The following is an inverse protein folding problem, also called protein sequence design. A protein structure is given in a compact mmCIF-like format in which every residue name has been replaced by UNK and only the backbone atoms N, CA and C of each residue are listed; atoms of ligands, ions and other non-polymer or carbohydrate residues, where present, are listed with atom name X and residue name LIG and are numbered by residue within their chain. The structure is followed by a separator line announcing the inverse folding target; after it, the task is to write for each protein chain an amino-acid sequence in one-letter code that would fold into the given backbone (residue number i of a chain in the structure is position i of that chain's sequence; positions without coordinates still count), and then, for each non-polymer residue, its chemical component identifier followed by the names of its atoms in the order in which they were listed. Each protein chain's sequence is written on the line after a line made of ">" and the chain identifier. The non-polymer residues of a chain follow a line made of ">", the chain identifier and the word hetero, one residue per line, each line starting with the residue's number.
data_IF_435268170310
#
_entry.id   IF_435268170310
#
_cell.length_a   1.000
_cell.length_b   1.000
_cell.length_c   1.000
_cell.angle_alpha   90.00
_cell.angle_beta   90.00
_cell.angle_gamma   90.00
#
_symmetry.space_group_name_H-M   'P 1'
#
loop_
_entity.id
_entity.type
_entity.pdbx_description
1 polymer ?
#
# COMPACT_ATOMS: atom_id res chain seq x y z
N UNK A 1 -19.33 20.69 16.11
CA UNK A 1 -20.28 21.10 14.83
C UNK A 1 -20.80 19.61 14.57
N UNK A 2 -22.11 19.31 13.49
CA UNK A 2 -22.58 18.25 13.05
C UNK A 2 -23.17 18.91 11.94
N UNK A 3 -22.92 17.74 10.94
CA UNK A 3 -23.78 17.94 9.57
C UNK A 3 -24.48 17.07 9.68
N UNK A 4 -25.94 17.54 8.55
CA UNK A 4 -27.15 16.60 8.20
C UNK A 4 -27.04 16.49 6.73
N UNK A 5 -27.19 14.95 6.44
CA UNK A 5 -27.91 15.05 5.03
C UNK A 5 -29.39 14.36 4.97
N UNK A 6 -30.06 14.94 4.18
CA UNK A 6 -30.93 14.74 4.12
C UNK A 6 -31.39 14.21 2.38
N UNK A 7 -31.96 13.04 2.22
CA UNK A 7 -32.36 11.98 0.89
C UNK A 7 -34.18 11.99 1.17
N UNK A 8 -34.32 11.68 0.35
CA UNK A 8 -36.21 11.86 0.36
C UNK A 8 -36.64 10.89 1.46
N UNK A 9 -36.26 9.84 1.35
CA UNK A 9 -36.96 9.21 2.78
C UNK A 9 -36.18 8.84 3.54
N UNK A 10 -34.66 9.60 4.18
CA UNK A 10 -33.19 9.19 4.93
C UNK A 10 -32.83 10.63 5.61
N UNK A 11 -32.45 10.99 6.61
CA UNK A 11 -32.18 11.86 7.30
C UNK A 11 -30.67 11.14 8.31
N UNK A 12 -29.44 11.93 7.45
CA UNK A 12 -28.04 11.49 8.03
C UNK A 12 -27.46 12.15 9.42
N UNK A 13 -27.26 12.58 10.37
CA UNK A 13 -26.73 13.17 11.21
C UNK A 13 -25.17 12.70 11.88
N UNK A 14 -24.52 13.74 11.45
CA UNK A 14 -23.06 12.89 11.85
C UNK A 14 -22.39 14.60 12.54
N UNK A 15 -21.26 14.00 13.84
CA UNK A 15 -20.73 14.91 14.50
C UNK A 15 -19.55 15.21 13.39
N UNK A 16 -18.96 16.44 13.04
CA UNK A 16 -18.34 16.75 12.63
C UNK A 16 -16.97 16.21 13.69
N UNK A 17 -15.80 16.27 13.42
CA UNK A 17 -14.46 16.16 13.77
C UNK A 17 -13.52 17.21 13.71
N UNK A 18 -13.44 18.02 15.12
CA UNK A 18 -12.54 19.25 15.12
C UNK A 18 -11.16 18.77 14.54
N UNK A 19 -10.82 20.13 13.62
CA UNK A 19 -9.52 20.05 12.98
C UNK A 19 -9.87 20.49 11.33
N UNK A 20 -8.86 21.01 11.03
CA UNK A 20 -8.35 21.53 9.63
C UNK A 20 -8.21 19.88 9.16
N UNK A 21 -8.58 19.39 7.71
CA UNK A 21 -8.49 18.25 7.14
C UNK A 21 -7.01 18.73 6.45
N UNK A 22 -6.09 17.68 6.62
CA UNK A 22 -4.39 17.68 5.70
C UNK A 22 -4.79 18.09 4.55
N UNK A 23 -3.98 19.11 3.87
CA UNK A 23 -3.87 19.20 2.46
C UNK A 23 -3.35 17.79 2.03
N UNK A 24 -3.97 17.32 1.17
CA UNK A 24 -3.13 16.06 0.30
C UNK A 24 -2.54 16.43 -0.52
N UNK A 25 -2.08 17.52 -1.32
CA UNK A 25 -1.29 17.78 -2.63
C UNK A 25 0.25 17.51 -1.69
N UNK A 26 0.26 18.33 -0.12
CA UNK A 26 1.71 18.35 0.27
C UNK A 26 1.87 17.14 0.74
N UNK A 27 1.25 15.63 1.03
CA UNK A 27 1.31 13.95 0.93
C UNK A 27 1.69 13.45 -0.09
N UNK A 28 1.18 13.74 -1.60
CA UNK A 28 1.29 13.24 -2.15
C UNK A 28 2.80 13.21 -2.79
N UNK A 29 3.65 12.52 -2.92
CA UNK A 29 5.36 12.13 -3.42
C UNK A 29 5.23 13.07 -5.00
N UNK A 30 6.19 13.67 -4.68
CA UNK A 30 6.18 14.37 -6.68
C UNK A 30 7.79 13.90 -7.18
N UNK A 31 8.40 13.01 -6.29
CA UNK A 31 9.99 12.86 -6.27
C UNK A 31 10.09 11.21 -6.62
N UNK A 32 9.24 10.59 -6.31
CA UNK A 32 9.47 9.18 -6.32
C UNK A 32 9.42 8.46 -8.09
N UNK A 33 10.88 8.12 -8.26
CA UNK A 33 11.34 7.92 -9.75
C UNK A 33 11.77 6.64 -9.90
N UNK A 34 11.59 5.42 -9.14
CA UNK A 34 12.23 4.30 -8.92
C UNK A 34 10.31 3.66 -8.91
N UNK A 35 10.12 3.34 -10.30
CA UNK A 35 8.96 2.45 -10.79
C UNK A 35 9.04 1.30 -10.69
N UNK A 36 8.09 0.37 -10.17
CA UNK A 36 7.74 -0.76 -9.53
C UNK A 36 6.37 -1.10 -10.21
N UNK A 37 6.51 -2.34 -11.63
CA UNK A 37 5.33 -2.87 -11.44
C UNK A 37 5.14 -4.02 -11.63
N UNK A 38 4.03 -5.14 -11.02
CA UNK A 38 3.84 -5.88 -10.94
C UNK A 38 2.40 -6.23 -10.93
N UNK A 39 1.87 -7.39 -11.43
CA UNK A 39 0.97 -8.38 -11.94
C UNK A 39 0.21 -7.88 -10.39
N UNK A 40 -0.87 -7.81 -10.78
CA UNK A 40 -2.25 -7.50 -9.45
C UNK A 40 -2.44 -8.70 -8.63
N UNK A 41 -2.53 -9.50 -9.52
CA UNK A 41 -3.20 -10.92 -8.45
C UNK A 41 -2.29 -11.53 -7.88
N UNK A 42 -0.98 -11.57 -8.43
CA UNK A 42 -0.03 -12.13 -7.93
C UNK A 42 0.43 -11.26 -6.96
N UNK A 43 0.63 -10.36 -6.88
CA UNK A 43 1.03 -9.36 -5.94
C UNK A 43 0.13 -9.58 -4.27
N UNK A 44 -1.23 -9.27 -4.71
CA UNK A 44 -1.81 -9.56 -3.63
C UNK A 44 -2.18 -10.85 -3.08
N UNK A 45 -1.84 -11.70 -3.46
CA UNK A 45 -2.10 -13.18 -3.07
C UNK A 45 -0.55 -13.07 -2.33
N UNK A 46 0.24 -13.01 -3.01
CA UNK A 46 2.11 -13.30 -2.29
C UNK A 46 1.79 -12.34 -0.72
N UNK A 47 0.88 -10.91 -0.92
CA UNK A 47 1.03 -10.27 0.22
C UNK A 47 0.17 -10.89 1.13
N UNK A 48 -0.87 -11.74 0.68
CA UNK A 48 -1.62 -12.17 1.82
C UNK A 48 -1.00 -13.70 2.79
N UNK A 49 -0.60 -14.23 1.48
CA UNK A 49 -0.08 -15.22 1.99
C UNK A 49 1.41 -15.12 3.02
N UNK A 50 2.30 -13.94 2.90
CA UNK A 50 3.37 -14.03 3.71
C UNK A 50 3.15 -13.25 5.01
N UNK A 51 1.55 -12.19 4.80
CA UNK A 51 0.99 -11.83 5.87
C UNK A 51 0.66 -12.95 6.77
N UNK A 52 0.23 -13.93 6.27
CA UNK A 52 -1.32 -15.16 7.01
C UNK A 52 -0.20 -15.59 8.23
N UNK A 53 1.54 -15.46 7.62
CA UNK A 53 2.41 -16.35 8.87
C UNK A 53 2.21 -15.31 10.24
N UNK A 54 1.65 -14.14 10.39
CA UNK A 54 2.06 -13.55 11.65
C UNK A 54 0.45 -13.19 11.86
N UNK A 55 0.30 -13.90 13.40
CA UNK A 55 -0.62 -13.75 14.12
C UNK A 55 -1.62 -11.75 14.52
N UNK A 56 -0.40 -11.66 14.25
CA UNK A 56 -0.66 -9.86 14.75
C UNK A 56 -0.52 -9.53 13.17
N UNK A 57 -1.82 -8.79 12.69
CA UNK A 57 -2.00 -7.97 11.27
C UNK A 57 -1.58 -6.94 11.24
N UNK A 58 -0.97 -6.38 12.28
CA UNK A 58 0.48 -5.10 12.75
C UNK A 58 1.78 -5.89 12.21
N UNK A 59 1.86 -6.41 12.16
CA UNK A 59 3.34 -6.30 11.38
C UNK A 59 3.63 -6.42 9.46
N UNK A 60 4.92 -5.49 9.63
CA UNK A 60 5.22 -5.33 8.15
C UNK A 60 5.61 -5.98 7.63
N UNK A 61 5.33 -6.36 6.08
CA UNK A 61 5.77 -7.20 4.78
C UNK A 61 7.27 -6.00 4.43
N UNK A 62 8.38 -6.63 5.00
CA UNK A 62 9.38 -6.21 4.03
C UNK A 62 9.62 -6.71 2.53
N UNK A 63 9.94 -5.67 1.66
CA UNK A 63 10.04 -5.55 0.46
C UNK A 63 11.89 -5.74 0.06
N UNK A 64 12.07 -6.84 -0.20
CA UNK A 64 13.47 -6.59 -1.20
C UNK A 64 13.70 -6.76 -2.89
N UNK A 65 13.66 -5.28 -2.59
CA UNK A 65 13.41 -5.01 -4.34
C UNK A 65 15.23 -5.10 -5.33
N UNK A 66 15.28 -5.77 -5.95
CA UNK A 66 16.45 -5.96 -6.69
C UNK A 66 15.62 -5.77 -8.24
N UNK A 67 17.02 -5.88 -9.34
CA UNK A 67 16.46 -5.72 -10.44
C UNK A 67 15.81 -7.01 -11.35
N UNK A 68 14.34 -6.65 -11.41
CA UNK A 68 13.36 -7.72 -11.92
C UNK A 68 13.12 -8.94 -10.87
N UNK A 69 12.82 -8.46 -9.39
CA UNK A 69 12.72 -9.18 -8.24
C UNK A 69 12.26 -8.49 -7.13
N UNK A 70 11.20 -9.18 -6.59
CA UNK A 70 10.55 -8.76 -5.51
C UNK A 70 10.70 -9.96 -4.66
N UNK A 71 11.28 -9.89 -3.49
CA UNK A 71 11.64 -11.07 -2.31
C UNK A 71 10.56 -9.81 -1.32
N UNK A 72 8.83 -10.46 -0.89
CA UNK A 72 8.43 -10.27 0.26
C UNK A 72 8.75 -11.26 1.39
N UNK A 73 8.80 -10.46 2.78
CA UNK A 73 9.22 -11.38 3.91
C UNK A 73 8.77 -10.89 5.11
N UNK A 74 8.28 -11.77 5.99
CA UNK A 74 7.34 -11.14 7.30
C UNK A 74 8.66 -11.93 8.22
N UNK A 75 9.08 -11.39 9.15
CA UNK A 75 9.07 -12.14 10.79
C UNK A 75 8.31 -11.83 11.40
N UNK A 76 7.99 -13.39 12.00
CA UNK A 76 7.74 -12.91 13.56
C UNK A 76 8.52 -14.40 14.55
N UNK A 77 8.59 -13.62 15.54
CA UNK A 77 9.22 -14.37 16.28
C UNK A 77 8.58 -15.32 17.12
N UNK A 78 6.79 -15.40 17.00
CA UNK A 78 6.46 -16.68 17.20
C UNK A 78 5.82 -17.28 17.16
N UNK A 79 5.48 -16.96 15.43
CA UNK A 79 4.52 -17.84 14.07
C UNK A 79 5.92 -18.21 13.16
N UNK A 80 6.79 -17.93 13.18
CA UNK A 80 7.85 -17.84 11.44
C UNK A 80 8.27 -17.05 11.16
N UNK A 81 8.39 -17.66 9.59
CA UNK A 81 8.99 -16.88 8.66
C UNK A 81 7.94 -16.70 7.77
N UNK A 82 7.82 -15.91 7.02
CA UNK A 82 6.90 -15.91 5.85
C UNK A 82 8.22 -15.24 4.32
N UNK A 83 8.31 -16.17 3.52
CA UNK A 83 8.96 -15.34 2.17
C UNK A 83 8.49 -15.82 0.92
N UNK A 84 8.18 -15.00 0.20
CA UNK A 84 8.27 -14.88 -1.53
C UNK A 84 8.57 -14.36 -2.02
N UNK A 85 8.73 -14.64 -3.19
CA UNK A 85 9.36 -14.25 -4.11
C UNK A 85 8.66 -14.16 -5.71
N UNK A 86 8.61 -12.59 -6.60
CA UNK A 86 7.89 -12.42 -7.22
C UNK A 86 8.75 -12.06 -8.59
N UNK A 87 9.04 -12.09 -9.75
CA UNK A 87 8.98 -11.44 -11.07
C UNK A 87 8.32 -10.14 -11.19
N UNK A 88 9.14 -9.05 -11.14
CA UNK A 88 8.75 -7.46 -11.60
C UNK A 88 9.21 -6.74 -12.33
N UNK A 89 8.52 -5.66 -13.25
CA UNK A 89 10.01 -4.91 -13.97
C UNK A 89 10.00 -3.52 -12.76
N UNK A 90 11.38 -4.05 -12.24
CA UNK A 90 11.93 -3.09 -11.70
C UNK A 90 13.81 -2.91 -11.88
N UNK A 91 14.15 -1.60 -11.95
CA UNK A 91 15.70 -1.29 -12.59
C UNK A 91 16.46 -1.17 -11.43
N UNK A 92 16.15 -1.19 -9.87
CA UNK A 92 16.83 -0.64 -8.63
C UNK A 92 17.52 -1.33 -7.64
N UNK A 93 17.90 -0.91 -6.90
CA UNK A 93 17.68 -1.66 -5.73
C UNK A 93 17.18 -0.80 -4.54
N UNK A 94 16.03 -1.62 -3.69
CA UNK A 94 15.73 -0.91 -2.28
C UNK A 94 15.01 -2.10 -1.18
N UNK A 95 15.15 -1.46 -0.18
CA UNK A 95 14.66 -2.19 0.80
C UNK A 95 13.85 -1.59 1.56
N UNK A 96 12.20 -1.71 1.82
CA UNK A 96 11.31 -0.97 2.76
C UNK A 96 10.49 -1.78 2.72
N UNK A 97 9.67 -1.32 4.20
CA UNK A 97 8.51 -1.95 4.64
C UNK A 97 7.20 -0.89 4.88
N UNK A 98 6.04 -2.02 4.74
CA UNK A 98 4.90 -1.66 4.60
C UNK A 98 3.94 -2.51 5.48
N UNK A 99 2.95 -1.83 6.13
CA UNK A 99 1.82 -2.53 6.82
C UNK A 99 1.02 -3.26 5.72
N UNK A 100 0.71 -4.51 5.92
CA UNK A 100 0.17 -5.42 4.84
C UNK A 100 -1.04 -5.14 4.77
N UNK A 101 -1.69 -4.92 5.75
CA UNK A 101 -3.01 -4.95 5.58
C UNK A 101 -3.61 -3.07 4.85
N UNK A 102 -2.47 -2.01 4.60
CA UNK A 102 -3.07 -1.05 3.57
C UNK A 102 -2.59 -1.65 1.95
N UNK A 103 -1.41 -2.29 2.04
CA UNK A 103 -1.34 -2.98 0.84
C UNK A 103 -2.56 -3.57 0.73
N UNK A 104 -2.85 -4.41 1.13
CA UNK A 104 -4.01 -5.42 0.52
C UNK A 104 -5.17 -4.35 0.32
N UNK A 105 -5.76 -3.57 1.35
CA UNK A 105 -6.86 -2.95 1.03
C UNK A 105 -6.64 -1.88 0.00
N UNK A 106 -5.68 -0.97 -0.57
CA UNK A 106 -5.21 -0.99 -1.73
C UNK A 106 -5.99 -1.98 -3.24
N UNK A 107 -4.52 -3.05 -2.82
CA UNK A 107 -4.80 -3.28 -4.04
C UNK A 107 -5.96 -3.89 -4.38
N UNK A 108 -7.33 -4.35 -3.47
CA UNK A 108 -8.34 -4.97 -3.07
C UNK A 108 -9.43 -3.96 -4.00
N UNK A 109 -8.67 -2.14 -4.40
CA UNK A 109 -9.49 -1.24 -5.11
C UNK A 109 -9.03 -1.11 -6.26
N UNK A 110 -8.19 -1.81 -6.79
CA UNK A 110 -7.77 -1.57 -8.20
C UNK A 110 -8.23 -2.81 -9.01
N UNK A 111 -8.89 -1.91 -10.25
CA UNK A 111 -9.78 -2.55 -11.47
C UNK A 111 -8.31 -3.44 -12.76
N UNK A 112 -6.96 -2.99 -12.47
CA UNK A 112 -6.07 -3.35 -13.78
C UNK A 112 -5.61 -4.01 -13.62
N UNK A 113 -4.83 -5.07 -14.39
CA UNK A 113 -3.93 -6.16 -14.10
C UNK A 113 -2.54 -6.16 -13.62
N UNK A 114 -2.59 -5.27 -13.51
CA UNK A 114 -1.21 -4.42 -12.97
C UNK A 114 -1.68 -3.43 -11.77
N UNK A 115 -0.65 -3.48 -10.82
CA UNK A 115 -0.45 -2.27 -10.02
C UNK A 115 0.88 -1.68 -10.48
N UNK A 116 0.85 -0.35 -10.23
CA UNK A 116 2.51 0.71 -10.34
C UNK A 116 2.99 1.11 -9.28
N UNK A 117 3.78 1.03 -7.93
CA UNK A 117 4.44 1.44 -7.02
C UNK A 117 5.65 1.97 -7.46
N UNK A 118 5.46 3.68 -7.15
CA UNK A 118 6.66 4.66 -7.32
C UNK A 118 7.03 5.06 -5.96
N UNK A 119 8.54 4.71 -5.84
CA UNK A 119 9.48 4.63 -4.48
C UNK A 119 10.51 5.57 -4.83
N UNK A 120 10.93 6.43 -3.92
CA UNK A 120 12.37 6.67 -3.41
C UNK A 120 13.24 6.69 -2.74
N UNK A 121 12.92 5.92 -1.70
CA UNK A 121 14.17 5.65 -0.59
C UNK A 121 13.11 4.57 0.26
N UNK A 122 14.10 4.60 1.54
CA UNK A 122 13.18 3.50 2.47
C UNK A 122 12.40 4.16 3.46
N UNK A 123 12.43 5.28 3.71
CA UNK A 123 11.48 6.17 4.81
C UNK A 123 10.24 7.17 4.11
N UNK A 124 10.66 7.45 3.02
CA UNK A 124 9.34 7.66 1.85
C UNK A 124 8.42 7.42 1.56
N UNK A 125 6.64 8.18 1.60
CA UNK A 125 5.95 7.49 1.22
C UNK A 125 5.89 6.67 -0.38
N UNK A 126 5.51 5.46 -0.37
CA UNK A 126 5.25 4.91 -1.60
C UNK A 126 3.90 5.94 -2.22
N UNK A 127 3.96 6.51 -3.36
CA UNK A 127 2.68 6.41 -4.44
C UNK A 127 2.03 5.28 -5.53
N UNK A 128 1.00 4.90 -5.39
CA UNK A 128 0.57 3.64 -5.70
C UNK A 128 -0.43 3.63 -6.50
N UNK A 129 -0.06 3.37 -8.15
CA UNK A 129 -1.33 3.87 -8.66
C UNK A 129 -2.29 2.54 -9.46
N UNK A 130 -3.28 2.32 -10.35
CA UNK A 130 -3.84 2.10 -11.31
C UNK A 130 -3.59 2.20 -12.79
N UNK A 131 -2.91 1.48 -13.70
CA UNK A 131 -2.97 1.83 -15.08
C UNK A 131 -4.04 1.71 -15.74
N UNK A 132 -5.12 0.75 -15.36
CA UNK A 132 -6.41 1.18 -15.68
C UNK A 132 -7.25 2.41 -15.24
N UNK A 133 -6.81 3.11 -14.12
CA UNK A 133 -7.08 4.58 -13.65
C UNK A 133 -6.50 5.21 -13.02
N UNK A 134 -5.58 6.21 -13.99
CA UNK A 134 -4.89 7.39 -13.84
C UNK A 134 -5.66 8.33 -13.22
N UNK A 135 -6.77 8.37 -12.84
CA UNK A 135 -7.46 9.79 -11.83
C UNK A 135 -7.40 9.11 -10.33
N UNK A 136 -7.29 8.01 -10.44
CA UNK A 136 -6.94 7.57 -8.58
C UNK A 136 -5.63 7.52 -8.18
N UNK A 137 -5.26 7.86 -7.23
CA UNK A 137 -4.00 7.55 -6.16
C UNK A 137 -3.86 7.19 -5.05
N UNK A 138 -2.59 6.77 -4.39
CA UNK A 138 -2.96 5.77 -3.26
C UNK A 138 -1.44 6.43 -2.70
N UNK A 139 -1.58 6.94 -1.74
CA UNK A 139 -0.12 6.93 -0.97
C UNK A 139 -0.25 6.26 0.55
N UNK A 140 0.73 5.46 0.69
CA UNK A 140 1.07 4.58 1.70
C UNK A 140 2.58 5.01 2.44
N UNK A 141 2.14 4.88 3.53
CA UNK A 141 3.71 5.15 4.36
C UNK A 141 4.21 4.21 4.62
N UNK A 142 5.61 4.06 4.54
CA UNK A 142 6.40 2.79 5.09
C UNK A 142 6.65 3.01 6.19
N UNK A 143 6.69 1.43 7.15
CA UNK A 143 6.98 1.18 8.54
C UNK A 143 8.48 1.71 8.46
N UNK A 144 8.34 2.27 9.62
CA UNK A 144 9.75 1.97 10.28
C UNK A 144 10.37 1.10 10.75
N UNK A 145 11.85 0.35 10.39
CA UNK A 145 12.12 -1.02 10.62
C UNK A 145 13.25 -0.55 12.18
#
# INVERSE_FOLDING_TARGET
>A
SKIKFELNNSILISKLIDGKFPNYIQVVPKENQKKLEIDLKSFLNSVDRVASVSLDKKDGVKFNLTKDTLNLSVNNTNSGDGKESLAVKFEHELDISFNSRYLIDVASQLDGQSIEIYLKDTGSPALIRDPADYDSIYVVMPMKG
#
